data_IF_758137918507
#
_entry.id   IF_758137918507
#
_cell.length_a   1.000
_cell.length_b   1.000
_cell.length_c   1.000
_cell.angle_alpha   90.00
_cell.angle_beta   90.00
_cell.angle_gamma   90.00
#
_symmetry.space_group_name_H-M   'P 1'
#
loop_
_entity.id
_entity.type
_entity.pdbx_description
1 polymer ?
#
# COMPACT_ATOMS: atom_id res chain seq x y z
N UNK A 1 7.39 -25.57 -27.03
CA UNK A 1 6.24 -26.00 -27.57
C UNK A 1 5.78 -24.95 -27.82
N UNK A 2 4.87 -24.25 -28.33
CA UNK A 2 3.85 -23.12 -27.85
C UNK A 2 2.48 -23.86 -27.97
N UNK A 3 0.98 -23.70 -27.26
CA UNK A 3 -0.09 -23.99 -27.62
C UNK A 3 -0.57 -22.85 -27.59
N UNK A 4 -1.94 -23.22 -28.35
CA UNK A 4 -1.83 -21.86 -29.62
C UNK A 4 -3.73 -21.35 -28.55
N UNK A 5 -3.61 -20.95 -27.28
CA UNK A 5 -4.44 -20.65 -26.44
C UNK A 5 -4.15 -19.91 -25.04
N UNK A 6 -3.25 -18.47 -25.67
CA UNK A 6 -2.79 -17.52 -24.33
C UNK A 6 -3.50 -17.08 -23.30
N UNK A 7 -3.44 -18.28 -22.27
CA UNK A 7 -4.27 -18.14 -21.09
C UNK A 7 -3.05 -18.53 -20.33
N UNK A 8 -2.88 -17.38 -19.57
CA UNK A 8 -2.00 -17.59 -18.39
C UNK A 8 -2.38 -18.49 -17.31
N UNK A 9 -2.34 -19.75 -17.69
CA UNK A 9 -2.34 -20.59 -16.64
C UNK A 9 -1.57 -21.48 -16.56
N UNK A 10 -0.43 -21.30 -16.04
CA UNK A 10 0.83 -21.80 -14.95
C UNK A 10 1.16 -21.10 -13.68
N UNK A 11 0.88 -19.67 -13.56
CA UNK A 11 1.81 -19.37 -12.06
C UNK A 11 0.62 -19.38 -10.95
N UNK A 12 -0.32 -20.61 -10.92
CA UNK A 12 -1.11 -20.66 -10.28
C UNK A 12 -0.42 -21.22 -8.35
N UNK A 13 0.79 -21.75 -9.09
CA UNK A 13 1.35 -22.51 -7.45
C UNK A 13 2.35 -21.95 -7.21
N UNK A 14 2.96 -20.45 -7.21
CA UNK A 14 4.12 -20.42 -6.82
C UNK A 14 4.49 -18.45 -6.91
N UNK A 15 2.86 -17.74 -6.21
CA UNK A 15 3.59 -16.66 -5.82
C UNK A 15 3.31 -16.12 -4.39
N UNK A 16 4.31 -15.98 -3.62
CA UNK A 16 4.16 -15.54 -2.11
C UNK A 16 2.79 -15.17 -1.69
N UNK A 17 1.98 -15.27 -0.83
CA UNK A 17 1.09 -15.16 -0.13
C UNK A 17 1.05 -14.02 -0.04
N UNK A 18 -0.35 -12.66 -0.28
CA UNK A 18 -0.29 -11.51 0.32
C UNK A 18 -0.87 -11.41 1.60
N UNK A 19 -0.05 -11.59 2.62
CA UNK A 19 -0.14 -11.56 4.34
C UNK A 19 -0.89 -10.26 4.35
N UNK A 20 -0.38 -9.00 4.54
CA UNK A 20 -1.23 -7.74 4.95
C UNK A 20 -0.91 -6.69 4.04
N UNK A 21 -1.96 -5.82 3.90
CA UNK A 21 -2.11 -4.71 2.72
C UNK A 21 -2.59 -3.35 3.34
N UNK A 22 -1.36 -2.34 3.46
CA UNK A 22 -1.54 -0.95 3.73
C UNK A 22 -1.63 0.30 2.61
N UNK A 23 -3.13 0.73 2.82
CA UNK A 23 -3.31 1.68 1.70
C UNK A 23 -3.21 3.17 2.50
N UNK A 24 -2.18 3.81 2.12
CA UNK A 24 -2.08 5.19 2.70
C UNK A 24 -3.08 6.29 1.51
N UNK A 25 -4.27 6.69 1.24
CA UNK A 25 -5.25 7.41 1.15
C UNK A 25 -5.16 8.79 1.17
N UNK A 26 -4.85 9.63 0.06
CA UNK A 26 -5.30 10.91 0.06
C UNK A 26 -5.12 11.95 -1.63
N UNK A 27 -5.71 13.26 -1.45
CA UNK A 27 -5.72 14.15 -2.33
C UNK A 27 -4.03 13.56 -3.26
N UNK A 28 -3.74 14.23 -4.17
CA UNK A 28 -2.65 14.96 -4.54
C UNK A 28 -2.32 15.83 -3.84
N UNK A 29 -0.90 15.64 -3.65
CA UNK A 29 -0.22 16.41 -2.74
C UNK A 29 -0.26 16.55 -1.11
N UNK A 30 -1.37 15.37 -0.63
CA UNK A 30 -1.89 14.75 0.61
C UNK A 30 -0.67 14.79 1.53
N UNK A 31 0.36 14.12 0.98
CA UNK A 31 1.74 13.67 2.40
C UNK A 31 1.71 12.71 1.69
N UNK A 32 0.99 11.51 0.78
CA UNK A 32 1.27 9.83 1.03
C UNK A 32 2.52 9.49 1.24
N UNK A 33 3.63 9.69 0.61
CA UNK A 33 4.47 9.14 -0.28
C UNK A 33 5.48 9.51 1.14
N UNK A 34 5.50 10.55 1.74
CA UNK A 34 5.94 11.22 2.68
C UNK A 34 5.98 10.08 4.08
N UNK A 35 4.53 10.22 4.50
CA UNK A 35 4.11 9.37 5.47
C UNK A 35 4.47 7.91 5.39
N UNK A 36 4.39 7.13 3.61
CA UNK A 36 4.52 5.83 3.50
C UNK A 36 6.50 5.57 3.94
N UNK A 37 6.93 6.50 3.76
CA UNK A 37 8.56 6.45 4.01
C UNK A 37 8.66 6.88 5.48
N UNK A 38 8.30 7.39 6.07
CA UNK A 38 8.14 7.62 7.51
C UNK A 38 7.93 6.31 8.67
N UNK A 39 7.60 5.37 7.88
CA UNK A 39 7.35 4.10 8.33
C UNK A 39 8.85 3.19 8.62
N UNK A 40 9.97 3.50 7.95
CA UNK A 40 11.22 3.54 7.62
C UNK A 40 12.13 3.63 8.97
N UNK A 41 11.56 4.82 10.01
CA UNK A 41 12.12 5.01 11.52
C UNK A 41 12.11 4.15 12.02
N UNK A 42 11.20 3.26 11.49
CA UNK A 42 11.34 2.04 12.46
C UNK A 42 12.59 0.75 11.81
N UNK A 43 13.43 0.53 13.21
CA UNK A 43 14.52 -0.12 13.03
C UNK A 43 14.02 -1.40 12.68
N UNK A 44 12.87 -1.91 12.57
CA UNK A 44 12.57 -3.16 12.17
C UNK A 44 12.74 -3.45 10.62
N UNK A 45 12.50 -2.08 9.72
CA UNK A 45 12.87 -2.44 8.50
C UNK A 45 14.18 -2.27 8.22
N UNK A 46 15.20 -2.50 8.62
CA UNK A 46 16.29 -2.76 8.29
C UNK A 46 17.18 -1.17 7.81
N UNK A 47 16.89 -0.24 8.21
CA UNK A 47 17.07 1.12 7.35
C UNK A 47 18.13 2.08 8.26
N UNK A 48 18.72 1.32 9.93
CA UNK A 48 19.61 1.96 10.70
C UNK A 48 18.35 2.97 11.15
N UNK A 49 16.91 3.40 11.11
CA UNK A 49 16.23 4.47 10.96
C UNK A 49 16.39 5.68 10.05
N UNK A 50 17.09 5.29 9.05
CA UNK A 50 17.04 6.10 8.07
C UNK A 50 15.85 6.23 7.28
N UNK A 51 15.25 7.36 6.83
CA UNK A 51 14.13 7.49 6.06
C UNK A 51 14.28 7.07 4.39
N UNK A 52 14.38 6.00 3.72
CA UNK A 52 15.20 6.20 2.07
C UNK A 52 14.53 7.72 1.60
N UNK A 53 15.21 7.82 0.50
CA UNK A 53 14.70 9.17 0.13
C UNK A 53 14.92 8.72 -1.71
N UNK A 54 15.42 7.61 -1.76
CA UNK A 54 15.36 6.97 -3.32
C UNK A 54 13.87 6.97 -4.34
N UNK A 55 13.69 7.45 -5.11
CA UNK A 55 12.58 7.53 -5.65
C UNK A 55 11.38 6.17 -5.38
N UNK A 56 12.50 4.43 -5.75
CA UNK A 56 12.32 3.29 -5.77
C UNK A 56 12.58 2.97 -4.14
N UNK A 57 11.85 2.53 -3.46
CA UNK A 57 12.16 1.77 -2.05
C UNK A 57 12.47 0.31 -2.63
N UNK A 58 13.72 -0.46 -2.00
CA UNK A 58 13.49 -1.39 -2.40
C UNK A 58 12.99 -2.54 -1.39
N UNK A 59 12.78 -4.05 -1.33
CA UNK A 59 11.80 -4.68 -0.93
C UNK A 59 12.58 -5.08 0.13
N UNK A 60 12.19 -4.88 1.45
CA UNK A 60 12.30 -5.46 2.85
C UNK A 60 12.27 -6.74 3.66
N UNK A 61 13.09 -7.05 4.34
CA UNK A 61 12.43 -8.48 4.82
C UNK A 61 12.06 -7.99 6.34
N UNK A 62 11.06 -8.19 6.71
CA UNK A 62 10.14 -7.84 7.90
C UNK A 62 11.15 -9.73 8.84
N UNK A 63 10.86 -10.66 8.51
CA UNK A 63 11.43 -11.71 9.04
C UNK A 63 12.23 -12.95 8.14
N UNK A 64 12.12 -13.70 8.73
CA UNK A 64 13.21 -14.96 7.64
C UNK A 64 11.84 -15.64 6.45
N UNK A 65 11.12 -15.32 6.57
CA UNK A 65 9.69 -15.70 5.48
C UNK A 65 8.84 -14.50 5.34
N UNK A 66 8.76 -12.94 5.47
CA UNK A 66 8.10 -11.90 5.42
C UNK A 66 8.58 -11.32 4.68
N UNK A 67 8.69 -10.30 4.04
CA UNK A 67 9.08 -8.77 2.89
C UNK A 67 8.01 -8.31 2.79
N UNK A 68 8.48 -6.88 3.48
CA UNK A 68 7.48 -5.28 2.77
C UNK A 68 7.61 -5.15 1.15
N UNK A 69 6.61 -4.80 0.77
CA UNK A 69 7.04 -3.72 -0.35
C UNK A 69 6.30 -2.44 -0.77
N UNK A 70 6.77 -1.56 -0.97
CA UNK A 70 6.29 -0.35 -0.32
C UNK A 70 6.27 0.56 -2.07
N UNK A 71 4.84 0.89 -2.31
CA UNK A 71 4.94 1.95 -3.63
C UNK A 71 4.47 3.07 -2.56
N UNK A 72 5.17 4.45 -3.94
CA UNK A 72 4.88 5.53 -3.34
C UNK A 72 4.10 6.08 -4.10
N UNK A 73 4.17 6.08 -5.36
CA UNK A 73 3.39 6.76 -6.13
C UNK A 73 1.97 5.86 -6.46
N UNK A 74 0.60 6.70 -6.52
CA UNK A 74 -0.58 6.33 -6.25
C UNK A 74 -0.72 5.62 -7.88
N UNK A 75 -1.39 4.60 -8.70
CA UNK A 75 -2.01 4.35 -9.52
C UNK A 75 -2.67 5.33 -10.50
N UNK A 76 -3.35 5.98 -9.47
CA UNK A 76 -3.95 7.78 -10.20
C UNK A 76 -3.30 8.45 -10.41
N UNK A 77 -1.74 8.37 -9.77
CA UNK A 77 -0.71 9.69 -10.49
C UNK A 77 -0.03 9.17 -11.44
N UNK A 78 0.46 7.64 -11.58
CA UNK A 78 0.94 6.79 -12.49
C UNK A 78 0.35 6.94 -13.72
N UNK A 79 -1.34 6.70 -14.05
CA UNK A 79 -1.92 6.62 -15.06
C UNK A 79 -2.67 5.63 -15.34
N UNK A 80 -2.05 3.98 -14.64
CA UNK A 80 -2.54 3.25 -14.55
C UNK A 80 -3.75 2.48 -14.60
N UNK A 81 -4.32 1.54 -15.09
CA UNK A 81 -5.40 0.96 -15.02
C UNK A 81 -5.26 -0.24 -13.86
N UNK A 82 -6.50 -0.75 -13.68
CA UNK A 82 -6.44 -1.54 -12.97
C UNK A 82 -6.00 -2.75 -12.31
N UNK A 83 -5.78 -2.95 -13.63
CA UNK A 83 -5.30 -4.44 -14.40
C UNK A 83 -3.89 -4.67 -14.16
N UNK A 84 -3.32 -3.45 -14.77
CA UNK A 84 -1.88 -2.68 -14.87
C UNK A 84 -1.07 -2.66 -13.50
N UNK A 85 -2.07 -2.02 -13.01
CA UNK A 85 -1.72 -2.44 -11.16
C UNK A 85 -1.30 -4.07 -10.62
N UNK A 86 -2.39 -4.46 -11.09
CA UNK A 86 -2.13 -5.90 -10.38
C UNK A 86 -0.92 -6.29 -11.13
N UNK A 87 -0.65 -6.70 -12.72
CA UNK A 87 0.95 -6.85 -13.23
C UNK A 87 1.87 -6.42 -12.52
N UNK A 88 1.68 -5.39 -12.01
CA UNK A 88 2.96 -4.51 -11.24
C UNK A 88 2.67 -5.26 -9.96
N UNK A 89 1.95 -5.68 -9.35
CA UNK A 89 1.83 -6.28 -7.72
C UNK A 89 2.73 -7.78 -8.28
N UNK A 90 1.39 -8.57 -9.04
CA UNK A 90 2.78 -9.87 -9.70
C UNK A 90 3.63 -9.84 -9.70
N UNK A 91 4.01 -8.81 -10.36
CA UNK A 91 5.55 -8.81 -10.93
C UNK A 91 6.35 -8.72 -9.25
N UNK A 92 6.35 -7.72 -8.44
CA UNK A 92 6.73 -7.36 -7.36
C UNK A 92 6.87 -8.96 -6.27
N UNK A 93 5.94 -9.76 -5.98
CA UNK A 93 5.35 -10.79 -5.51
C UNK A 93 6.67 -11.32 -6.54
N UNK A 94 6.25 -11.84 -7.88
CA UNK A 94 7.27 -12.92 -8.16
C UNK A 94 8.59 -12.67 -7.99
N UNK A 95 9.00 -11.10 -8.15
CA UNK A 95 10.73 -10.74 -7.72
C UNK A 95 11.02 -11.19 -5.86
N UNK A 96 9.76 -12.11 -5.54
CA UNK A 96 10.57 -11.59 -3.85
C UNK A 96 9.98 -13.50 -3.87
N UNK A 97 9.64 -14.37 -4.71
CA UNK A 97 9.19 -15.48 -4.22
C UNK A 97 10.47 -16.30 -3.91
N UNK A 98 11.36 -16.44 -4.49
CA UNK A 98 12.46 -17.16 -3.96
C UNK A 98 13.11 -17.22 -2.31
N UNK A 99 12.89 -15.74 -2.04
CA UNK A 99 13.16 -15.17 -0.72
C UNK A 99 12.38 -15.27 0.24
N UNK A 100 10.87 -15.44 0.17
CA UNK A 100 9.65 -15.26 0.93
C UNK A 100 8.87 -15.63 0.24
N UNK A 101 8.06 -16.60 1.26
CA UNK A 101 7.10 -17.07 0.81
C UNK A 101 5.31 -16.01 1.54
N UNK A 102 5.64 -15.10 2.38
CA UNK A 102 4.69 -14.05 2.72
C UNK A 102 4.88 -12.83 1.94
N UNK A 103 4.12 -12.04 1.53
CA UNK A 103 4.17 -10.58 1.05
C UNK A 103 3.35 -9.65 1.41
N UNK A 104 4.12 -8.81 2.22
CA UNK A 104 3.51 -7.47 2.98
C UNK A 104 3.23 -6.21 1.65
N UNK A 105 2.18 -5.65 1.49
CA UNK A 105 2.33 -4.18 0.47
C UNK A 105 1.47 -3.50 1.31
N UNK A 106 2.49 -2.30 0.73
CA UNK A 106 2.28 -0.88 1.20
C UNK A 106 1.90 0.04 -0.18
N UNK A 107 1.38 0.96 -0.24
CA UNK A 107 0.82 1.93 -1.49
C UNK A 107 0.35 2.84 -0.80
N UNK A 108 0.61 4.00 -2.13
CA UNK A 108 -0.38 5.29 -1.90
C UNK A 108 -1.20 4.92 -2.93
N UNK A 109 -2.72 5.58 -2.82
CA UNK A 109 -4.03 5.56 -3.07
C UNK A 109 -4.61 6.89 -3.47
N UNK A 110 -5.55 7.11 -4.36
CA UNK A 110 -6.06 8.46 -4.37
C UNK A 110 -7.67 8.04 -4.09
N UNK A 111 -8.45 8.91 -2.84
CA UNK A 111 -10.42 8.37 -3.02
C UNK A 111 -10.84 8.06 -4.03
N UNK A 112 -10.78 8.85 -5.20
CA UNK A 112 -11.35 9.02 -5.98
C UNK A 112 -10.64 8.85 -7.57
N UNK A 113 -11.83 7.89 -8.48
CA UNK A 113 -11.24 7.95 -9.67
C UNK A 113 -10.56 8.78 -10.30
N UNK A 114 -9.32 8.72 -10.91
CA UNK A 114 -8.59 9.53 -11.66
C UNK A 114 -7.66 8.90 -12.74
N UNK A 115 -7.92 9.96 -14.09
CA UNK A 115 -6.74 9.49 -15.22
C UNK A 115 -7.83 7.60 -15.77
N UNK A 116 -6.79 6.90 -15.62
CA UNK A 116 -7.46 5.18 -15.74
C UNK A 116 -7.59 4.51 -14.95
N UNK A 117 -7.52 4.85 -13.34
CA UNK A 117 -7.27 4.26 -12.32
C UNK A 117 -8.83 4.37 -11.14
N UNK A 118 -9.38 3.23 -11.16
CA UNK A 118 -10.49 3.54 -10.52
C UNK A 118 -10.51 4.24 -9.06
N UNK A 119 -11.88 4.54 -8.21
CA UNK A 119 -12.26 4.96 -6.93
C UNK A 119 -11.08 3.62 -6.00
N UNK A 120 -11.17 4.65 -4.93
CA UNK A 120 -10.58 3.44 -3.62
C UNK A 120 -11.45 1.95 -3.29
N UNK A 121 -12.72 2.56 -3.28
CA UNK A 121 -13.71 1.50 -3.22
C UNK A 121 -13.70 0.14 -4.46
N UNK A 122 -14.00 0.79 -5.46
CA UNK A 122 -13.56 -0.70 -6.44
C UNK A 122 -12.29 -0.74 -6.29
N UNK A 123 -11.39 -0.44 -6.17
CA UNK A 123 -10.00 -0.97 -5.93
C UNK A 123 -9.98 -2.14 -4.87
N UNK A 124 -10.34 -1.59 -3.54
CA UNK A 124 -10.49 -2.43 -2.48
C UNK A 124 -11.36 -3.58 -2.93
N UNK A 125 -12.12 -3.15 -3.65
CA UNK A 125 -13.20 -4.85 -3.98
C UNK A 125 -12.58 -5.52 -4.84
N UNK A 126 -11.75 -5.06 -5.93
CA UNK A 126 -10.88 -6.14 -6.48
C UNK A 126 -9.78 -6.81 -6.12
N UNK A 127 -9.32 -6.07 -5.54
CA UNK A 127 -8.26 -6.74 -4.12
C UNK A 127 -8.78 -7.72 -3.34
N UNK A 128 -9.79 -7.57 -2.64
CA UNK A 128 -10.44 -8.65 -2.00
C UNK A 128 -11.08 -9.81 -2.72
N UNK A 129 -11.50 -9.65 -3.94
CA UNK A 129 -12.14 -10.96 -4.62
C UNK A 129 -10.77 -11.51 -5.38
N UNK A 130 -9.59 -11.00 -5.92
CA UNK A 130 -8.51 -11.99 -6.91
C UNK A 130 -7.20 -11.88 -5.72
N UNK A 131 -7.19 -11.48 -4.08
CA UNK A 131 -5.76 -11.71 -3.82
C UNK A 131 -6.08 -12.14 -2.35
N UNK A 132 -7.54 -11.57 -1.80
CA UNK A 132 -7.54 -12.23 -0.62
C UNK A 132 -6.89 -12.32 0.35
N UNK A 133 -6.37 -10.83 0.53
CA UNK A 133 -5.59 -10.51 1.72
C UNK A 133 -5.45 -11.06 3.11
N UNK A 134 -4.87 -11.63 3.98
CA UNK A 134 -5.38 -11.84 5.50
C UNK A 134 -5.72 -10.56 6.06
N UNK A 135 -5.47 -9.32 5.82
CA UNK A 135 -5.22 -8.22 6.60
C UNK A 135 -5.41 -6.99 5.64
N UNK A 136 -6.42 -6.16 5.46
CA UNK A 136 -6.51 -4.60 4.65
C UNK A 136 -6.41 -3.91 5.68
N UNK A 137 -5.97 -2.19 5.43
CA UNK A 137 -6.00 -1.15 5.99
C UNK A 137 -5.44 0.06 5.17
N UNK A 138 -6.55 0.44 5.29
CA UNK A 138 -7.16 1.90 4.58
C UNK A 138 -6.87 3.26 5.74
N UNK A 139 -5.55 4.04 5.47
CA UNK A 139 -5.06 4.89 5.72
C UNK A 139 -5.65 6.36 5.48
N UNK A 140 -6.53 7.11 5.67
CA UNK A 140 -7.28 8.54 5.06
C UNK A 140 -6.49 9.70 5.95
N UNK A 141 -5.49 10.43 5.13
CA UNK A 141 -4.87 11.14 5.45
C UNK A 141 -5.66 12.73 5.87
N UNK A 142 -5.99 12.89 7.01
CA UNK A 142 -6.89 14.46 7.42
C UNK A 142 -6.33 14.59 9.10
N UNK A 143 -5.74 16.04 8.72
CA UNK A 143 -5.01 16.75 7.93
C UNK A 143 -4.13 16.07 7.25
N UNK A 144 -4.23 17.09 5.81
CA UNK A 144 -2.66 16.91 5.30
C UNK A 144 -1.46 17.37 5.50
N UNK A 145 -0.45 17.08 4.80
CA UNK A 145 0.43 17.77 5.23
C UNK A 145 0.89 19.21 5.70
N UNK A 146 0.35 20.14 4.58
CA UNK A 146 0.03 21.44 4.64
C UNK A 146 -0.33 21.84 5.53
N UNK A 147 -1.53 21.02 6.18
CA UNK A 147 -2.32 21.41 7.81
C UNK A 147 -3.81 21.68 6.76
N UNK A 148 -4.51 21.61 5.69
CA UNK A 148 -5.44 21.33 4.85
C UNK A 148 -6.27 20.55 5.02
N UNK A 149 -7.32 20.54 5.42
CA UNK A 149 -8.68 19.26 5.41
C UNK A 149 -8.19 18.21 4.26
N UNK A 150 -8.06 16.75 4.48
CA UNK A 150 -7.76 16.07 3.60
C UNK A 150 -9.28 15.73 2.95
N UNK A 151 -9.39 14.72 1.89
CA UNK A 151 -10.53 14.78 1.12
C UNK A 151 -11.04 13.08 2.46
N UNK A 152 -11.79 13.14 2.37
CA UNK A 152 -12.55 11.87 3.40
C UNK A 152 -13.40 11.51 2.30
N UNK A 153 -13.05 9.74 2.41
CA UNK A 153 -14.36 8.53 2.40
C UNK A 153 -15.80 9.40 2.86
N UNK A 154 -17.09 9.12 2.59
CA UNK A 154 -18.38 9.16 3.05
C UNK A 154 -18.73 7.95 3.57
N UNK A 155 -19.89 8.01 4.10
CA UNK A 155 -20.36 7.23 5.17
C UNK A 155 -20.85 6.12 4.51
N UNK A 156 -21.22 5.87 3.50
CA UNK A 156 -21.51 5.15 2.41
C UNK A 156 -20.52 4.41 2.08
N UNK A 157 -19.77 4.81 1.19
CA UNK A 157 -17.57 4.25 0.94
C UNK A 157 -17.08 3.71 2.37
N UNK A 158 -17.28 3.91 3.62
CA UNK A 158 -16.55 3.32 4.62
C UNK A 158 -17.32 2.36 4.76
N UNK A 159 -18.53 1.88 5.10
CA UNK A 159 -19.95 1.24 5.65
C UNK A 159 -19.46 0.04 4.04
N UNK A 160 -18.63 0.47 2.70
CA UNK A 160 -18.61 -0.94 2.19
C UNK A 160 -17.19 -1.06 2.28
N UNK A 161 -16.28 -0.59 2.46
CA UNK A 161 -15.27 -1.32 3.14
C UNK A 161 -14.99 -2.11 4.35
N UNK A 162 -15.57 -1.23 5.48
CA UNK A 162 -16.35 -2.69 6.70
C UNK A 162 -16.93 -3.93 6.09
N UNK A 163 -17.62 -3.90 5.21
CA UNK A 163 -18.50 -4.99 4.68
C UNK A 163 -17.14 -5.73 4.29
N UNK A 164 -16.19 -5.86 3.60
CA UNK A 164 -15.22 -6.21 3.22
C UNK A 164 -13.86 -6.72 3.93
N UNK A 165 -14.42 -6.33 5.86
CA UNK A 165 -13.43 -6.89 6.66
C UNK A 165 -12.23 -5.78 6.67
N UNK A 166 -11.99 -4.70 6.00
CA UNK A 166 -11.15 -3.43 5.62
C UNK A 166 -11.11 -2.36 7.01
N UNK A 167 -10.13 -2.46 7.63
CA UNK A 167 -10.35 -1.54 9.07
C UNK A 167 -9.75 0.04 7.91
N UNK A 168 -10.40 0.94 8.29
CA UNK A 168 -10.55 2.19 8.25
C UNK A 168 -10.16 2.88 9.32
N UNK A 169 -9.33 4.19 8.98
CA UNK A 169 -8.38 5.02 9.77
C UNK A 169 -8.16 6.34 9.41
N UNK A 170 -8.33 7.46 9.94
CA UNK A 170 -7.87 8.77 10.01
C UNK A 170 -6.64 9.15 10.54
N UNK A 171 -6.01 9.80 9.66
CA UNK A 171 -4.09 9.85 10.36
C UNK A 171 -4.17 11.62 10.08
N UNK A 172 -3.52 12.05 11.13
CA UNK A 172 -2.54 13.50 10.68
C UNK A 172 -1.06 13.26 10.74
N UNK A 173 -1.04 14.12 9.10
CA UNK A 173 0.25 14.44 8.17
C UNK A 173 0.37 15.12 8.51
N UNK A 174 0.14 16.44 9.46
CA UNK A 174 0.77 17.75 9.51
C UNK A 174 2.53 17.35 9.73
N UNK A 175 3.03 18.08 8.80
CA UNK A 175 4.23 18.54 9.15
C UNK A 175 4.34 20.05 9.66
N UNK A 176 4.89 19.58 10.75
CA UNK A 176 5.32 21.33 11.42
C UNK A 176 7.18 21.73 11.74
N UNK A 177 7.49 23.00 11.90
CA UNK A 177 8.82 22.73 11.90
C UNK A 177 9.12 22.60 13.51
N UNK A 178 8.32 22.45 14.17
CA UNK A 178 8.25 22.24 15.54
C UNK A 178 8.59 20.82 15.75
N UNK A 179 7.89 19.94 14.80
CA UNK A 179 7.63 18.04 14.97
C UNK A 179 8.87 17.95 14.57
N UNK A 180 10.14 17.11 15.36
CA UNK A 180 11.60 16.58 14.46
C UNK A 180 11.61 14.98 14.12
N UNK A 181 10.06 14.73 14.14
CA UNK A 181 10.10 13.58 13.63
C UNK A 181 9.12 13.53 12.72
N UNK A 182 8.97 13.00 11.47
CA UNK A 182 7.85 12.21 10.91
C UNK A 182 6.78 11.79 11.43
N UNK A 183 5.35 12.19 11.32
CA UNK A 183 4.12 12.00 12.40
C UNK A 183 3.87 10.56 11.72
N UNK A 184 3.60 10.02 12.88
CA UNK A 184 2.83 8.83 12.53
C UNK A 184 3.60 7.42 11.27
N UNK A 185 4.55 7.33 11.06
CA UNK A 185 5.34 6.53 10.80
C UNK A 185 5.27 5.61 11.27
N UNK A 186 5.66 5.30 12.94
CA UNK A 186 5.51 4.00 13.64
C UNK A 186 4.27 3.11 13.94
N UNK A 187 3.22 4.08 13.93
CA UNK A 187 1.51 3.80 13.74
C UNK A 187 1.41 2.75 12.51
N UNK A 188 1.97 3.13 11.19
CA UNK A 188 1.78 2.61 10.22
C UNK A 188 2.26 1.57 10.05
N UNK A 189 3.56 1.57 10.44
CA UNK A 189 4.61 0.07 10.94
C UNK A 189 4.29 -1.04 11.40
N UNK A 190 3.67 -0.66 13.03
CA UNK A 190 2.80 -1.34 13.29
C UNK A 190 1.84 -2.30 12.61
N UNK A 191 1.78 -1.63 11.50
CA UNK A 191 0.63 -2.90 10.59
C UNK A 191 1.22 -4.01 10.53
N UNK A 192 2.63 -4.10 10.54
CA UNK A 192 3.49 -4.87 9.73
C UNK A 192 4.28 -5.70 10.56
N UNK A 193 3.98 -5.54 12.42
CA UNK A 193 4.13 -6.09 13.18
C UNK A 193 3.64 -7.55 13.62
N UNK A 194 4.75 -8.84 14.06
CA UNK A 194 4.51 -10.66 13.56
C UNK A 194 4.69 -10.48 15.17
N UNK A 195 5.27 -10.01 15.99
CA UNK A 195 5.34 -10.42 16.88
C UNK A 195 4.50 -11.06 17.64
#
# INVERSE_FOLDING_TARGET
MMDSKGTILDMANELPHLERLLIVCGMPNAGKSTLLRSMFTDPRFGTGRTIPTSSRIPTVALSRERCLHVRCTSPHEAGETLDAFFDELHRARAAAWHLYWRFNYACAMQPHARNNAPDLVAFCQAISARLIPERIRVVQIDPRHDGTAGTMLNHAEVDILRGLDIDVVTIDARQTSTLKAPTNGLFLADFFDFT
#
